data_IF_194030653480
#
_entry.id   IF_194030653480
#
_cell.length_a   1.000
_cell.length_b   1.000
_cell.length_c   1.000
_cell.angle_alpha   90.00
_cell.angle_beta   90.00
_cell.angle_gamma   90.00
#
_symmetry.space_group_name_H-M   'P 1'
#
loop_
_entity.id
_entity.type
_entity.pdbx_description
1 polymer ?
#
# COMPACT_ATOMS: atom_id res chain seq x y z
N UNK A 1 -3.77 -8.63 5.91
CA UNK A 1 -5.15 -9.20 5.06
C UNK A 1 -4.63 -9.54 3.64
N UNK A 2 -4.75 -10.62 3.09
CA UNK A 2 -4.66 -10.46 1.58
C UNK A 2 -5.71 -10.51 1.23
N UNK A 3 -5.66 -9.89 -0.62
CA UNK A 3 -6.97 -9.87 -1.36
C UNK A 3 -6.46 -10.41 -2.54
N UNK A 4 -6.95 -11.21 -3.26
CA UNK A 4 -6.92 -11.88 -4.19
C UNK A 4 -7.52 -12.04 -5.38
N UNK A 5 -7.33 -11.14 -6.44
CA UNK A 5 -8.61 -10.72 -7.34
C UNK A 5 -8.48 -11.78 -9.11
N UNK A 6 -9.30 -12.06 -9.52
CA UNK A 6 -9.14 -12.31 -11.04
C UNK A 6 -9.84 -14.64 -10.47
N UNK A 7 -9.98 -15.29 -11.32
CA UNK A 7 -10.28 -16.63 -11.82
C UNK A 7 -9.05 -17.12 -11.56
N UNK A 8 -7.47 -16.83 -11.50
CA UNK A 8 -6.51 -17.33 -11.34
C UNK A 8 -5.71 -17.20 -10.10
N UNK A 9 -6.14 -16.23 -9.17
CA UNK A 9 -5.52 -15.92 -7.84
C UNK A 9 -5.34 -17.16 -7.25
N UNK A 10 -4.35 -17.55 -6.53
CA UNK A 10 -3.92 -18.47 -6.21
C UNK A 10 -4.41 -18.99 -4.83
N UNK A 11 -5.45 -19.30 -4.47
CA UNK A 11 -5.95 -19.88 -3.55
C UNK A 11 -5.23 -20.87 -2.52
N UNK A 12 -4.17 -21.12 -2.73
CA UNK A 12 -3.05 -21.79 -1.96
C UNK A 12 -1.97 -20.88 -1.02
N UNK A 13 -1.81 -19.57 -2.09
CA UNK A 13 -0.92 -18.35 -1.74
C UNK A 13 -1.54 -17.86 -0.51
N UNK A 14 -2.78 -17.31 -0.61
CA UNK A 14 -3.56 -16.50 0.00
C UNK A 14 -4.25 -17.15 1.45
N UNK A 15 -4.26 -18.68 1.73
CA UNK A 15 -4.21 -19.23 2.85
C UNK A 15 -2.93 -19.18 3.74
N UNK A 16 -1.87 -19.11 3.08
CA UNK A 16 -0.61 -18.84 3.79
C UNK A 16 -0.64 -17.72 4.64
N UNK A 17 -0.64 -17.07 3.89
CA UNK A 17 -0.59 -15.72 4.04
C UNK A 17 -1.82 -15.43 5.25
N UNK A 18 -3.09 -15.89 5.07
CA UNK A 18 -4.03 -16.05 6.29
C UNK A 18 -3.84 -16.46 7.37
N UNK A 19 -3.18 -17.71 7.37
CA UNK A 19 -2.93 -18.08 8.73
C UNK A 19 -1.58 -17.53 9.03
N UNK A 20 -0.85 -16.48 8.97
CA UNK A 20 -0.05 -16.00 9.83
C UNK A 20 -0.19 -15.25 10.95
N UNK A 21 -1.67 -14.89 11.06
CA UNK A 21 -2.26 -14.28 12.25
C UNK A 21 -3.63 -14.60 12.47
N UNK A 22 -4.44 -14.89 13.34
CA UNK A 22 -5.53 -15.30 13.59
C UNK A 22 -6.37 -14.10 13.25
N UNK A 23 -6.10 -12.47 12.83
CA UNK A 23 -6.98 -11.39 12.60
C UNK A 23 -6.81 -11.16 11.19
N UNK A 24 -5.58 -12.18 10.70
CA UNK A 24 -6.39 -12.00 8.91
C UNK A 24 -6.98 -13.40 8.54
N UNK A 25 -7.81 -12.43 7.80
CA UNK A 25 -9.03 -12.40 6.48
C UNK A 25 -8.72 -12.80 5.37
N UNK A 26 -8.87 -13.87 4.23
CA UNK A 26 -8.61 -14.00 2.96
C UNK A 26 -9.74 -13.52 2.48
N UNK A 27 -9.52 -12.08 1.34
CA UNK A 27 -10.88 -11.80 0.27
C UNK A 27 -10.42 -12.66 -0.86
N UNK A 28 -11.23 -13.50 -1.80
CA UNK A 28 -11.17 -13.81 -2.84
C UNK A 28 -12.03 -13.36 -3.93
N UNK A 29 -11.61 -12.60 -4.52
CA UNK A 29 -12.81 -12.08 -5.60
C UNK A 29 -12.13 -12.36 -6.89
N UNK A 30 -13.50 -12.94 -7.75
CA UNK A 30 -13.67 -13.16 -9.10
C UNK A 30 -13.50 -12.17 -10.44
N UNK A 31 -13.45 -10.74 -10.06
CA UNK A 31 -13.19 -10.09 -10.84
C UNK A 31 -12.52 -8.71 -10.29
N UNK A 32 -12.19 -7.42 -11.08
CA UNK A 32 -12.12 -6.19 -9.92
C UNK A 32 -13.41 -5.51 -9.79
N UNK A 33 -14.77 -5.94 -10.66
CA UNK A 33 -16.07 -5.46 -10.38
C UNK A 33 -16.83 -6.05 -8.74
N UNK A 34 -16.24 -7.50 -8.91
CA UNK A 34 -16.55 -8.18 -7.51
C UNK A 34 -16.27 -7.09 -6.23
N UNK A 35 -14.62 -6.67 -6.38
CA UNK A 35 -13.94 -5.43 -5.48
C UNK A 35 -14.88 -4.94 -5.32
N UNK A 36 -15.42 -4.07 -6.10
CA UNK A 36 -16.21 -2.80 -6.13
C UNK A 36 -17.48 -2.75 -5.59
N UNK A 37 -17.67 -3.86 -5.87
CA UNK A 37 -19.30 -4.26 -5.01
C UNK A 37 -19.35 -5.14 -3.48
N UNK A 38 -17.94 -5.34 -3.07
CA UNK A 38 -17.70 -5.56 -1.93
C UNK A 38 -16.53 -4.63 -1.28
N UNK A 39 -16.01 -3.48 -1.78
CA UNK A 39 -15.39 -2.56 -1.25
C UNK A 39 -15.45 -2.42 0.21
N UNK A 40 -16.82 -2.01 0.71
CA UNK A 40 -16.63 -1.45 2.18
C UNK A 40 -17.03 -2.51 2.89
N UNK A 41 -17.05 -4.01 2.46
CA UNK A 41 -17.07 -5.28 3.50
C UNK A 41 -15.53 -5.17 3.71
N UNK A 42 -14.48 -5.38 2.59
CA UNK A 42 -13.63 -5.05 2.72
C UNK A 42 -12.20 -3.79 3.78
N UNK A 43 -12.79 -2.76 3.15
CA UNK A 43 -12.94 -1.12 4.17
C UNK A 43 -13.32 -1.51 5.76
N UNK A 44 -14.39 -1.94 5.95
CA UNK A 44 -14.91 -2.13 7.46
C UNK A 44 -14.04 -3.02 8.45
N UNK A 45 -13.77 -4.04 7.17
CA UNK A 45 -12.72 -4.79 7.95
C UNK A 45 -11.90 -4.76 8.55
N UNK A 46 -10.74 -3.61 6.88
CA UNK A 46 -9.66 -3.12 8.16
C UNK A 46 -9.90 -2.06 8.95
N UNK A 47 -11.05 -1.32 8.85
CA UNK A 47 -10.62 -0.33 10.06
C UNK A 47 -11.70 -0.83 11.33
N UNK A 48 -11.78 -1.87 11.49
CA UNK A 48 -11.95 -2.90 12.49
C UNK A 48 -10.77 -3.38 13.15
N UNK A 49 -9.61 -3.33 12.32
CA UNK A 49 -8.34 -3.61 12.65
C UNK A 49 -7.55 -2.96 13.29
N UNK A 50 -8.17 -1.57 12.97
CA UNK A 50 -7.25 -0.52 13.70
C UNK A 50 -7.58 -0.22 14.38
N UNK A 51 -5.88 0.19 15.28
CA UNK A 51 -5.89 0.45 17.04
C UNK A 51 -7.02 1.60 16.97
N UNK A 52 -7.24 1.21 18.30
CA UNK A 52 -8.13 2.94 18.85
C UNK A 52 -7.50 4.10 18.80
N UNK A 53 -7.47 5.05 18.13
CA UNK A 53 -6.72 6.40 18.38
C UNK A 53 -6.53 6.81 20.02
N UNK A 54 -5.24 7.39 20.02
CA UNK A 54 -4.90 7.28 21.48
C UNK A 54 -5.97 8.77 22.06
N UNK A 55 -7.13 8.49 22.61
CA UNK A 55 -7.96 9.42 23.53
C UNK A 55 -6.91 10.75 23.24
N UNK A 56 -8.02 12.01 22.82
CA UNK A 56 -7.28 12.90 22.82
C UNK A 56 -7.52 13.71 24.28
N UNK A 57 -6.18 13.88 25.05
CA UNK A 57 -6.14 14.55 26.08
C UNK A 57 -7.04 15.97 26.36
N UNK A 58 -8.08 16.45 26.31
CA UNK A 58 -9.00 17.34 25.87
C UNK A 58 -8.48 17.87 27.33
N UNK A 59 -8.03 19.28 27.01
CA UNK A 59 -7.43 20.62 28.14
C UNK A 59 -9.00 20.60 29.03
N UNK A 60 -8.60 20.97 30.63
CA UNK A 60 -9.70 20.35 31.46
C UNK A 60 -10.63 22.02 30.79
N UNK A 61 -11.87 21.70 30.59
CA UNK A 61 -12.84 23.09 30.13
C UNK A 61 -12.32 23.82 31.09
N UNK A 62 -12.12 25.06 30.86
CA UNK A 62 -12.10 26.57 32.11
C UNK A 62 -13.48 27.43 31.25
N UNK A 63 -14.04 27.32 32.16
CA UNK A 63 -15.24 28.51 32.35
C UNK A 63 -15.15 29.55 30.82
N UNK A 64 -16.95 29.05 30.61
CA UNK A 64 -17.53 30.20 30.01
C UNK A 64 -17.44 31.51 30.45
N UNK A 65 -17.34 32.69 29.61
CA UNK A 65 -17.55 33.86 30.02
C UNK A 65 -18.40 34.26 28.83
N UNK A 66 -19.10 35.47 29.03
CA UNK A 66 -20.45 35.83 28.50
C UNK A 66 -20.77 36.12 27.20
N UNK A 67 -22.05 36.21 26.43
CA UNK A 67 -22.17 36.70 25.15
C UNK A 67 -22.06 37.84 24.84
N UNK A 68 -21.66 38.02 23.47
CA UNK A 68 -22.08 39.24 22.88
C UNK A 68 -22.10 38.93 21.50
N UNK A 69 -23.60 39.44 20.45
CA UNK A 69 -24.06 39.41 19.73
C UNK A 69 -23.28 39.79 18.41
N UNK A 70 -22.67 39.48 17.44
CA UNK A 70 -22.36 39.75 16.00
C UNK A 70 -21.85 39.08 14.78
N UNK A 71 -22.79 38.85 13.97
CA UNK A 71 -22.33 37.63 12.82
C UNK A 71 -21.21 37.68 11.73
N UNK A 72 -20.38 36.42 12.01
CA UNK A 72 -20.03 35.60 10.89
C UNK A 72 -19.85 34.75 10.77
N UNK A 73 -20.26 33.13 10.92
CA UNK A 73 -19.63 31.96 11.03
C UNK A 73 -19.04 31.62 9.78
N UNK A 74 -17.85 31.94 9.35
CA UNK A 74 -16.89 31.25 8.38
C UNK A 74 -17.06 29.26 8.58
N UNK A 75 -17.49 28.97 8.56
CA UNK A 75 -17.13 26.96 8.62
C UNK A 75 -15.36 27.48 8.54
N UNK A 76 -15.19 27.46 10.29
CA UNK A 76 -13.73 26.99 11.20
C UNK A 76 -13.30 25.83 9.76
N UNK A 77 -12.42 25.73 9.45
CA UNK A 77 -11.83 24.14 8.75
C UNK A 77 -11.76 23.33 9.97
N UNK A 78 -11.83 22.25 10.04
CA UNK A 78 -12.26 21.44 10.67
C UNK A 78 -10.80 20.94 11.01
N UNK A 79 -10.51 20.62 12.18
CA UNK A 79 -8.97 19.77 12.30
C UNK A 79 -8.96 18.98 11.16
N UNK A 80 -7.58 19.46 10.52
CA UNK A 80 -7.47 19.52 9.47
C UNK A 80 -7.00 17.94 9.86
N UNK A 81 -7.33 16.81 8.97
CA UNK A 81 -7.25 15.63 9.45
C UNK A 81 -5.37 15.71 8.98
N UNK A 82 -5.08 15.01 9.89
CA UNK A 82 -3.66 14.93 9.39
C UNK A 82 -3.48 13.67 8.85
N UNK A 83 -2.48 14.66 6.99
CA UNK A 83 -2.00 13.95 5.76
C UNK A 83 -1.82 12.12 6.38
N UNK A 84 -2.91 11.11 6.48
CA UNK A 84 -2.02 9.83 6.80
C UNK A 84 -1.37 9.02 6.55
N UNK A 85 -0.28 9.37 7.12
CA UNK A 85 0.85 8.80 6.28
C UNK A 85 0.73 7.42 6.59
N UNK A 86 1.59 6.72 5.33
CA UNK A 86 1.46 5.13 5.00
C UNK A 86 2.64 4.64 3.99
N UNK A 87 3.19 3.59 4.25
CA UNK A 87 4.27 2.90 3.64
C UNK A 87 3.59 2.24 2.55
N UNK A 88 3.52 2.46 1.61
CA UNK A 88 3.39 1.13 0.66
C UNK A 88 4.75 0.65 -0.74
N UNK A 89 4.51 -0.60 -0.78
CA UNK A 89 5.45 -1.62 -1.40
C UNK A 89 4.39 -2.14 -2.61
N UNK A 90 5.21 -1.79 -3.99
CA UNK A 90 4.89 -1.94 -5.31
C UNK A 90 5.95 -3.28 -5.67
N UNK A 91 5.21 -4.37 -5.49
CA UNK A 91 6.00 -5.91 -5.94
C UNK A 91 5.49 -6.92 -7.14
N UNK A 92 6.44 -6.06 -8.25
CA UNK A 92 6.04 -6.35 -9.78
C UNK A 92 6.54 -7.80 -10.20
N UNK A 93 6.19 -9.00 -10.42
CA UNK A 93 6.50 -9.48 -11.16
C UNK A 93 7.24 -9.47 -12.65
N UNK A 94 8.79 -9.95 -12.83
CA UNK A 94 9.33 -9.22 -13.96
C UNK A 94 10.28 -10.89 -14.77
N UNK A 95 8.91 -11.90 -14.38
CA UNK A 95 9.81 -13.49 -14.57
C UNK A 95 9.75 -13.51 -16.44
N UNK A 96 10.50 -14.41 -17.00
CA UNK A 96 10.33 -14.66 -18.14
C UNK A 96 9.02 -15.24 -18.96
N UNK A 97 8.20 -15.72 -17.87
CA UNK A 97 6.91 -16.04 -18.35
C UNK A 97 5.79 -14.95 -17.93
N UNK A 98 5.79 -13.52 -17.82
CA UNK A 98 5.24 -12.38 -17.59
C UNK A 98 5.36 -11.62 -19.17
N UNK A 99 7.27 -11.89 -19.36
CA UNK A 99 7.50 -11.21 -21.08
C UNK A 99 7.58 -9.44 -20.60
N UNK A 100 8.48 -9.03 -21.31
CA UNK A 100 8.66 -7.59 -20.94
C UNK A 100 7.18 -6.76 -21.47
N UNK A 101 6.45 -7.19 -22.38
CA UNK A 101 5.10 -6.38 -22.80
C UNK A 101 4.37 -6.22 -21.43
N UNK A 102 4.34 -7.32 -20.83
CA UNK A 102 3.36 -7.57 -19.85
C UNK A 102 3.49 -6.66 -18.57
N UNK A 103 4.65 -6.88 -18.40
CA UNK A 103 5.69 -5.95 -17.49
C UNK A 103 5.18 -4.93 -17.45
N UNK A 104 5.26 -4.47 -18.78
CA UNK A 104 5.26 -2.54 -19.35
C UNK A 104 4.09 -2.21 -18.71
N UNK A 105 2.57 -3.32 -18.88
CA UNK A 105 0.99 -3.12 -18.42
C UNK A 105 1.30 -3.13 -17.07
N UNK A 106 2.27 -4.00 -16.12
CA UNK A 106 2.30 -3.61 -14.34
C UNK A 106 2.55 -2.50 -13.98
N UNK A 107 3.92 -2.06 -14.83
CA UNK A 107 4.43 -0.42 -14.51
C UNK A 107 3.49 0.37 -14.88
N UNK A 108 2.77 0.81 -16.03
CA UNK A 108 1.95 1.43 -16.14
C UNK A 108 0.83 1.29 -15.15
N UNK A 109 -0.17 0.12 -14.89
CA UNK A 109 -1.09 0.06 -13.71
C UNK A 109 -0.20 0.56 -12.31
N UNK A 110 1.15 0.29 -12.20
CA UNK A 110 1.44 0.65 -10.81
C UNK A 110 1.47 2.34 -10.75
N UNK A 111 1.75 3.30 -12.06
CA UNK A 111 1.92 4.50 -12.37
C UNK A 111 0.82 5.09 -12.56
N UNK A 112 -0.55 4.54 -12.94
CA UNK A 112 -2.00 5.09 -12.83
C UNK A 112 -2.14 5.09 -11.20
N UNK A 113 -1.97 4.61 -10.66
CA UNK A 113 -1.78 3.76 -9.07
C UNK A 113 -1.77 5.30 -8.16
N UNK A 114 0.07 5.70 -8.63
CA UNK A 114 0.86 6.34 -7.65
C UNK A 114 0.39 7.72 -8.22
N UNK A 115 -0.07 7.81 -9.22
CA UNK A 115 -1.31 9.36 -9.73
C UNK A 115 -1.91 9.77 -8.76
N UNK A 116 -2.49 8.81 -8.62
CA UNK A 116 -3.69 9.05 -7.31
C UNK A 116 -3.90 9.41 -5.95
N UNK A 117 -2.75 8.21 -5.94
CA UNK A 117 -2.30 8.65 -4.17
C UNK A 117 -1.75 10.06 -3.77
N UNK A 118 -1.66 10.43 -2.66
CA UNK A 118 -1.22 11.34 -2.13
C UNK A 118 -0.11 10.96 -1.15
N UNK A 119 1.09 10.76 -2.37
CA UNK A 119 2.30 11.11 -2.64
C UNK A 119 3.25 11.95 -2.15
N UNK A 120 4.41 12.18 -0.99
CA UNK A 120 5.09 13.18 -0.44
C UNK A 120 5.63 13.21 0.88
N UNK A 121 6.80 13.44 1.10
CA UNK A 121 7.07 13.94 2.54
C UNK A 121 6.79 13.47 3.35
N UNK A 122 5.52 13.81 3.72
CA UNK A 122 4.77 13.92 4.90
C UNK A 122 3.04 12.94 4.97
N UNK A 123 3.49 12.74 4.15
CA UNK A 123 2.22 11.48 3.61
C UNK A 123 2.19 10.03 3.42
N UNK A 124 1.74 9.58 1.75
CA UNK A 124 2.15 8.94 1.09
C UNK A 124 3.74 8.57 1.02
N UNK A 125 4.44 7.12 1.18
CA UNK A 125 5.79 7.03 1.22
C UNK A 125 5.53 6.08 -0.04
N UNK A 126 6.83 5.23 -1.44
CA UNK A 126 6.46 4.22 -1.92
C UNK A 126 7.73 3.42 -1.82
N UNK A 127 7.95 2.45 -2.17
CA UNK A 127 9.29 1.43 -2.55
C UNK A 127 8.28 0.58 -3.33
N UNK A 128 9.38 0.65 -4.45
CA UNK A 128 9.07 -0.57 -5.48
C UNK A 128 10.07 -1.71 -5.99
N UNK A 129 10.15 -3.10 -6.11
CA UNK A 129 10.66 -4.10 -6.29
C UNK A 129 10.22 -4.66 -7.37
N UNK A 130 10.87 -5.35 -7.88
CA UNK A 130 10.80 -6.71 -9.08
C UNK A 130 11.52 -7.67 -8.82
N UNK A 131 10.29 -8.35 -8.80
CA UNK A 131 10.73 -10.49 -8.72
C UNK A 131 10.49 -11.04 -10.02
N UNK A 132 11.62 -11.79 -9.72
CA UNK A 132 11.62 -13.51 -10.68
C UNK A 132 12.32 -14.42 -9.97
N UNK A 133 13.61 -14.62 -10.57
CA UNK A 133 14.48 -15.51 -9.95
C UNK A 133 15.31 -15.02 -8.62
N UNK A 134 15.01 -13.91 -9.04
CA UNK A 134 15.66 -12.53 -7.18
C UNK A 134 14.78 -11.74 -7.46
N UNK A 135 15.21 -10.82 -6.37
CA UNK A 135 14.64 -9.85 -6.14
C UNK A 135 15.12 -8.37 -6.32
N UNK A 136 15.02 -7.48 -7.05
CA UNK A 136 15.72 -6.09 -7.56
C UNK A 136 15.08 -5.12 -6.79
N UNK A 137 15.70 -4.48 -6.02
CA UNK A 137 15.08 -3.18 -5.33
C UNK A 137 15.47 -1.96 -6.24
N UNK A 138 14.34 -1.19 -6.83
CA UNK A 138 14.00 -0.12 -8.07
C UNK A 138 14.08 1.01 -6.99
N UNK A 139 13.48 1.37 -6.39
CA UNK A 139 12.90 1.97 -5.23
C UNK A 139 12.97 1.81 -3.95
N UNK A 140 13.65 2.86 -3.00
CA UNK A 140 13.79 2.39 -1.57
C UNK A 140 12.65 4.10 -0.65
N UNK A 141 12.06 3.65 -0.10
CA UNK A 141 11.45 4.75 1.09
C UNK A 141 12.91 5.54 1.60
N UNK A 142 13.43 5.47 1.99
CA UNK A 142 14.83 6.70 1.82
C UNK A 142 15.17 7.50 0.96
N UNK A 143 14.80 7.37 -0.56
CA UNK A 143 14.90 7.79 -1.69
C UNK A 143 13.96 9.18 -1.87
N UNK A 144 14.26 10.05 -2.89
CA UNK A 144 12.93 10.77 -2.91
C UNK A 144 11.73 10.83 -2.90
N UNK A 145 10.97 10.88 -2.31
CA UNK A 145 9.08 10.78 -1.79
C UNK A 145 8.52 11.69 -2.81
N UNK A 146 9.18 12.57 -3.55
CA UNK A 146 8.31 13.86 -3.98
C UNK A 146 7.18 12.51 -4.70
N UNK A 147 6.58 12.95 -5.51
CA UNK A 147 5.58 12.36 -6.63
C UNK A 147 6.38 12.05 -7.70
N UNK A 148 6.87 13.66 -8.03
CA UNK A 148 7.33 13.69 -9.62
C UNK A 148 8.66 12.56 -9.58
N UNK A 149 9.41 12.80 -8.75
CA UNK A 149 10.85 12.02 -8.74
C UNK A 149 10.73 10.15 -8.71
N UNK A 150 9.13 9.63 -8.08
CA UNK A 150 8.78 8.67 -8.04
C UNK A 150 8.11 8.47 -9.16
N UNK A 151 7.37 8.69 -9.84
CA UNK A 151 6.80 8.54 -11.34
C UNK A 151 7.75 8.55 -12.09
N UNK A 152 8.79 9.43 -12.24
CA UNK A 152 10.18 9.60 -12.81
C UNK A 152 10.76 8.20 -13.36
N UNK A 153 11.46 7.41 -11.48
CA UNK A 153 11.85 6.20 -11.65
C UNK A 153 11.02 5.29 -11.84
N UNK A 154 9.63 5.21 -11.80
CA UNK A 154 8.55 4.47 -12.00
C UNK A 154 8.81 4.01 -13.57
N UNK A 155 9.07 5.54 -14.62
CA UNK A 155 8.76 5.12 -16.17
C UNK A 155 10.95 4.28 -16.42
N UNK A 156 11.19 4.22 -15.84
CA UNK A 156 12.53 4.29 -16.02
C UNK A 156 12.63 2.62 -15.92
N UNK A 157 12.22 2.35 -15.24
CA UNK A 157 11.88 0.34 -15.05
C UNK A 157 12.15 -0.25 -15.67
N UNK A 158 13.30 -1.25 -16.00
CA UNK A 158 13.32 -1.99 -16.75
C UNK A 158 13.31 -3.49 -16.42
N UNK A 159 12.42 -4.24 -17.11
CA UNK A 159 11.97 -5.77 -17.35
C UNK A 159 13.63 -6.59 -17.23
N UNK A 160 13.61 -6.80 -15.77
CA UNK A 160 14.43 -7.94 -15.31
C UNK A 160 14.76 -9.45 -16.27
N UNK A 161 13.18 -9.76 -16.25
CA UNK A 161 13.62 -11.11 -16.88
C UNK A 161 13.80 -12.22 -15.51
N UNK A 162 13.98 -13.53 -15.97
CA UNK A 162 14.26 -15.01 -14.72
C UNK A 162 13.56 -15.71 -14.80
N UNK A 163 13.77 -16.93 -15.17
CA UNK A 163 13.19 -18.21 -15.00
C UNK A 163 12.41 -18.81 -14.09
N UNK A 164 12.36 -17.76 -13.13
CA UNK A 164 11.18 -18.38 -12.12
C UNK A 164 10.54 -17.39 -10.93
N UNK A 165 9.35 -17.88 -10.42
CA UNK A 165 8.51 -17.19 -10.24
C UNK A 165 8.32 -17.08 -8.65
N UNK A 166 9.53 -16.56 -7.68
CA UNK A 166 9.90 -16.60 -6.34
C UNK A 166 9.05 -15.29 -5.43
N UNK A 167 7.46 -15.83 -5.66
CA UNK A 167 6.97 -15.08 -4.78
C UNK A 167 7.39 -15.03 -3.01
N UNK A 168 7.17 -16.06 -2.55
CA UNK A 168 7.36 -16.41 -1.44
C UNK A 168 8.86 -15.42 -1.34
N UNK A 169 9.79 -15.72 -1.61
CA UNK A 169 11.50 -14.61 -1.89
C UNK A 169 10.64 -13.44 -1.51
N UNK A 170 10.32 -12.46 -2.56
CA UNK A 170 9.60 -11.18 -3.01
C UNK A 170 8.84 -10.67 -1.20
N UNK A 171 8.03 -11.78 -0.74
CA UNK A 171 7.51 -11.47 0.03
C UNK A 171 8.47 -11.55 1.86
N UNK A 172 9.15 -12.52 1.79
CA UNK A 172 10.00 -12.53 2.60
C UNK A 172 11.25 -11.31 2.80
N UNK A 173 11.74 -10.58 1.49
CA UNK A 173 12.70 -9.47 1.17
C UNK A 173 11.87 -8.26 1.66
N UNK A 174 10.57 -8.30 1.85
CA UNK A 174 10.03 -7.24 2.12
C UNK A 174 10.01 -6.91 3.98
N UNK A 175 9.68 -8.24 4.08
CA UNK A 175 9.54 -8.49 5.65
C UNK A 175 10.41 -7.70 6.31
N UNK A 176 12.04 -8.55 5.83
CA UNK A 176 13.50 -8.64 6.73
C UNK A 176 13.75 -7.26 6.36
N UNK A 177 13.73 -6.33 4.95
CA UNK A 177 14.39 -5.30 4.08
C UNK A 177 13.64 -4.12 4.27
N UNK A 178 12.37 -4.45 3.19
CA UNK A 178 12.05 -2.91 2.64
C UNK A 178 11.30 -2.22 3.89
N UNK A 179 10.23 -3.05 4.71
CA UNK A 179 9.68 -2.49 6.14
C UNK A 179 10.65 -2.58 7.30
N UNK A 180 11.49 -2.19 6.79
CA UNK A 180 12.68 -1.69 8.24
C UNK A 180 12.84 -0.36 8.14
N UNK A 181 12.97 0.09 9.34
CA UNK A 181 13.37 1.59 9.74
C UNK A 181 15.01 2.38 9.31
N UNK A 182 15.68 0.76 8.76
CA UNK A 182 17.04 1.26 8.13
C UNK A 182 16.41 1.84 6.96
N UNK A 183 15.61 0.97 6.04
CA UNK A 183 15.47 0.89 4.66
C UNK A 183 14.20 2.65 4.50
N UNK A 184 14.19 3.14 5.42
CA UNK A 184 13.39 4.30 5.72
C UNK A 184 11.49 4.47 5.70
N UNK A 185 11.34 3.08 6.06
CA UNK A 185 9.57 2.78 7.04
C UNK A 185 10.16 3.78 7.96
N UNK A 186 8.65 4.45 8.70
CA UNK A 186 8.13 4.75 8.88
C UNK A 186 7.35 3.72 10.28
N UNK A 187 7.73 3.98 11.64
CA UNK A 187 7.23 2.59 12.19
C UNK A 187 6.01 3.26 12.86
N UNK A 188 5.23 4.34 12.48
CA UNK A 188 4.24 4.80 13.03
C UNK A 188 2.96 4.83 11.88
N UNK A 189 3.42 4.95 10.71
CA UNK A 189 2.71 4.58 9.61
C UNK A 189 2.42 2.84 9.09
N UNK A 190 1.10 2.62 8.54
CA UNK A 190 0.39 1.64 8.63
C UNK A 190 1.57 1.21 7.02
N UNK A 191 1.96 -0.08 7.21
CA UNK A 191 2.64 -1.06 5.89
C UNK A 191 1.48 -1.48 4.88
N UNK A 192 1.51 -1.53 3.59
CA UNK A 192 0.42 -1.82 2.54
C UNK A 192 1.53 -2.19 1.25
N UNK A 193 1.12 -3.26 0.87
CA UNK A 193 1.76 -3.84 -0.27
C UNK A 193 0.70 -4.15 -1.65
N UNK A 194 1.08 -3.66 -2.25
CA UNK A 194 0.69 -4.11 -3.84
C UNK A 194 1.36 -4.74 -4.49
N UNK A 195 0.88 -6.37 -4.80
CA UNK A 195 1.83 -7.37 -5.04
C UNK A 195 0.98 -7.51 -6.74
N UNK A 196 1.80 -7.63 -8.05
CA UNK A 196 1.08 -7.88 -9.08
C UNK A 196 2.04 -9.22 -9.86
N UNK A 197 1.21 -10.49 -9.77
CA UNK A 197 2.20 -11.54 -9.98
C UNK A 197 1.05 -12.42 -11.22
N UNK A 198 1.41 -13.09 -12.81
CA UNK A 198 0.57 -13.85 -12.93
C UNK A 198 0.87 -14.89 -13.23
N UNK A 199 1.76 -15.42 -12.24
CA UNK A 199 2.38 -17.07 -12.31
C UNK A 199 2.43 -17.78 -10.68
N UNK A 200 1.91 -19.03 -10.35
CA UNK A 200 2.00 -19.51 -9.56
C UNK A 200 3.84 -19.39 -8.99
N UNK A 201 3.60 -19.44 -7.71
CA UNK A 201 5.06 -19.57 -7.34
C UNK A 201 5.80 -20.69 -7.54
N UNK A 202 7.31 -20.75 -8.03
CA UNK A 202 7.65 -21.62 -8.12
C UNK A 202 9.28 -21.48 -7.44
#
# INVERSE_FOLDING_TARGET
>A
LPVGIGPHASLKQLRIIEKQAPENKAFVLSSVDELEQRRDEIINYFCDLAPEAPASTQPPDLAQVTVGPGLSKDPSPGPASKPMALDVAFVLEGSDKVGEASFNRSREFMEEVIRRMDVGRDSIHVTVLQFSYVVTVEHTFREAQTKADILQRVRELRYQGGNRTNTGLALHYLSEHSFSPSQGDRQQAPNLVYMVTANPAS
#
